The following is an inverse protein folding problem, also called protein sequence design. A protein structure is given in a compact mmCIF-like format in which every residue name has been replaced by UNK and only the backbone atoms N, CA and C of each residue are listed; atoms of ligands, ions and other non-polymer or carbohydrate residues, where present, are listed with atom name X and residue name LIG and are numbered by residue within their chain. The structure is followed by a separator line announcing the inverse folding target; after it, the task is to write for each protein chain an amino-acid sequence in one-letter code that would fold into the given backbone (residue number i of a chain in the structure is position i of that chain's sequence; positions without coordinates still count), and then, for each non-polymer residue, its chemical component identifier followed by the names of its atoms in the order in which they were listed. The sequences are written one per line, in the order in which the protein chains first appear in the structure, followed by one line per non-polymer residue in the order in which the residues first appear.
data_IF_330955511089
#
_entry.id   IF_330955511089
#
_cell.length_a   1.000
_cell.length_b   1.000
_cell.length_c   1.000
_cell.angle_alpha   90.00
_cell.angle_beta   90.00
_cell.angle_gamma   90.00
#
_symmetry.space_group_name_H-M   'P 1'
#
loop_
_entity.id
_entity.type
_entity.pdbx_description
1 polymer ?
#
# COMPACT_ATOMS: atom_id res chain seq x y z
N UNK A 1 16.31 20.64 7.39
CA UNK A 1 15.16 21.08 6.54
C UNK A 1 14.65 19.58 6.09
N UNK A 2 13.40 19.32 5.96
CA UNK A 2 12.95 18.09 5.15
C UNK A 2 13.45 17.81 3.68
N UNK A 3 13.52 17.31 2.82
CA UNK A 3 13.66 17.51 1.70
C UNK A 3 12.65 17.84 0.92
N UNK A 4 12.49 18.75 -0.51
CA UNK A 4 11.62 18.96 -1.65
C UNK A 4 10.30 17.85 -1.63
N UNK A 5 10.53 16.62 -1.75
CA UNK A 5 9.82 15.58 -1.76
C UNK A 5 9.38 15.48 -0.18
N UNK A 6 9.56 15.41 0.97
CA UNK A 6 9.20 15.30 1.90
C UNK A 6 8.18 16.69 2.41
N UNK A 7 8.79 17.59 2.12
CA UNK A 7 7.57 19.15 2.07
C UNK A 7 6.38 18.44 1.42
N UNK A 8 6.56 17.85 0.21
CA UNK A 8 5.34 18.10 -0.92
C UNK A 8 4.41 16.64 -0.18
N UNK A 9 5.25 15.63 0.33
CA UNK A 9 4.45 14.71 1.03
C UNK A 9 3.90 14.83 2.24
N UNK A 10 4.44 15.64 3.09
CA UNK A 10 4.09 16.15 4.41
C UNK A 10 2.54 17.18 4.20
N UNK A 11 3.07 17.77 3.47
CA UNK A 11 1.80 18.92 2.58
C UNK A 11 0.53 17.79 2.38
N UNK A 12 0.74 16.95 1.42
CA UNK A 12 -0.28 16.00 0.62
C UNK A 12 -0.97 15.17 1.67
N UNK A 13 -0.28 15.00 2.83
CA UNK A 13 -0.70 13.56 3.38
C UNK A 13 -1.83 14.72 4.69
N UNK A 14 -1.14 16.38 5.22
CA UNK A 14 -2.02 17.45 6.39
C UNK A 14 -3.40 17.02 5.46
N UNK A 15 -3.17 18.15 4.28
CA UNK A 15 -4.45 17.98 3.13
C UNK A 15 -5.27 17.33 3.41
N UNK A 16 -5.05 15.87 3.02
CA UNK A 16 -6.01 14.96 2.73
C UNK A 16 -6.23 14.54 3.85
N UNK A 17 -5.67 14.22 5.23
CA UNK A 17 -6.37 14.11 6.27
C UNK A 17 -7.53 15.39 6.71
N UNK A 18 -7.20 16.41 6.53
CA UNK A 18 -8.48 17.42 6.66
C UNK A 18 -9.82 17.25 5.81
N UNK A 19 -9.77 17.08 4.69
CA UNK A 19 -10.52 16.51 3.47
C UNK A 19 -11.23 15.18 4.24
N UNK A 20 -10.46 14.47 4.75
CA UNK A 20 -10.94 13.13 5.28
C UNK A 20 -12.21 13.05 6.92
N UNK A 21 -11.59 14.29 7.49
CA UNK A 21 -12.61 14.23 9.07
C UNK A 21 -13.45 15.45 8.29
N UNK A 22 -13.30 16.43 7.11
CA UNK A 22 -14.40 17.35 6.55
C UNK A 22 -15.70 16.42 6.24
N UNK A 23 -15.40 15.12 5.76
CA UNK A 23 -15.88 14.10 4.74
C UNK A 23 -16.64 13.08 5.88
N UNK A 24 -16.52 13.38 7.12
CA UNK A 24 -16.35 12.43 8.46
C UNK A 24 -16.31 11.08 8.30
N UNK A 25 -15.02 10.41 7.88
CA UNK A 25 -14.57 9.25 7.75
C UNK A 25 -13.20 9.11 8.67
N UNK A 26 -13.59 8.01 9.41
CA UNK A 26 -12.97 7.71 10.63
C UNK A 26 -12.11 6.66 10.07
N UNK A 27 -10.71 5.91 10.98
CA UNK A 27 -10.16 5.03 10.77
C UNK A 27 -9.64 4.52 9.78
N UNK A 28 -9.25 5.66 9.06
CA UNK A 28 -8.85 5.68 7.71
C UNK A 28 -7.32 6.49 7.89
N UNK A 29 -6.48 5.92 7.06
CA UNK A 29 -4.76 6.26 6.67
C UNK A 29 -5.07 6.91 5.61
N UNK A 30 -4.28 8.23 5.35
CA UNK A 30 -3.78 8.70 4.06
C UNK A 30 -3.22 7.59 3.28
N UNK A 31 -3.11 7.25 2.17
CA UNK A 31 -2.21 7.06 1.43
C UNK A 31 -2.25 7.46 0.34
N UNK A 32 -1.24 7.26 -0.36
CA UNK A 32 -0.65 8.40 -1.25
C UNK A 32 0.13 7.43 -2.47
N UNK A 33 -0.21 7.19 -3.51
CA UNK A 33 0.58 6.12 -4.66
C UNK A 33 1.31 7.18 -5.59
N UNK A 34 1.88 6.46 -6.50
CA UNK A 34 2.58 7.00 -7.75
C UNK A 34 3.46 7.99 -7.25
N UNK A 35 4.23 7.77 -6.25
CA UNK A 35 5.24 8.69 -5.63
C UNK A 35 6.58 9.17 -5.90
N UNK A 36 6.78 7.76 -7.07
CA UNK A 36 7.63 8.01 -8.16
C UNK A 36 7.72 8.78 -9.36
N UNK A 37 5.93 9.31 -9.61
CA UNK A 37 6.17 10.41 -10.81
C UNK A 37 5.98 11.77 -10.04
N UNK A 38 6.00 12.99 -10.91
CA UNK A 38 5.99 13.83 -10.48
C UNK A 38 4.69 14.27 -9.58
N UNK A 39 4.58 15.38 -8.59
CA UNK A 39 3.79 15.85 -7.52
C UNK A 39 2.50 15.87 -8.07
N UNK A 40 2.35 16.33 -9.39
CA UNK A 40 0.90 16.57 -10.13
C UNK A 40 0.54 15.25 -10.16
N UNK A 41 1.23 14.04 -10.33
CA UNK A 41 0.49 12.68 -11.01
C UNK A 41 0.39 11.91 -9.44
N UNK A 42 0.75 12.42 -8.19
CA UNK A 42 0.60 11.77 -7.66
C UNK A 42 -1.21 11.35 -6.97
N UNK A 43 -1.72 10.31 -7.00
CA UNK A 43 -2.78 9.76 -6.20
C UNK A 43 -3.23 9.57 -4.77
N UNK A 44 -4.37 10.64 -4.14
CA UNK A 44 -3.88 10.78 -2.91
C UNK A 44 -5.46 9.60 -2.65
N UNK A 45 -5.69 8.62 -1.66
CA UNK A 45 -6.53 8.32 -1.25
C UNK A 45 -6.74 7.56 -0.14
N UNK A 46 -7.20 6.50 0.74
CA UNK A 46 -7.39 6.52 2.06
C UNK A 46 -7.77 4.62 1.84
N UNK A 47 -6.59 4.50 3.19
CA UNK A 47 -6.54 3.01 3.29
C UNK A 47 -7.24 2.58 4.90
N UNK A 48 -8.25 1.76 5.05
CA UNK A 48 -8.31 1.67 6.56
C UNK A 48 -7.57 0.71 7.26
N UNK A 49 -7.28 1.69 8.35
CA UNK A 49 -6.09 1.01 9.19
C UNK A 49 -6.12 -0.28 9.41
N UNK A 50 -7.05 -0.75 9.43
CA UNK A 50 -7.23 -2.37 10.21
C UNK A 50 -6.89 -3.39 8.99
N UNK A 51 -7.12 -2.52 7.51
CA UNK A 51 -6.85 -3.38 6.60
C UNK A 51 -4.94 -3.69 6.79
N UNK A 52 -4.21 -2.63 7.46
CA UNK A 52 -2.86 -2.94 8.17
C UNK A 52 -2.66 -3.62 9.04
N UNK A 53 -3.41 -4.28 9.60
CA UNK A 53 -3.22 -5.53 10.48
C UNK A 53 -3.86 -6.64 10.65
N UNK A 54 -3.04 -7.13 11.32
CA UNK A 54 -3.32 -9.01 11.32
C UNK A 54 -3.46 -9.08 12.98
N UNK A 55 -4.75 -10.20 12.98
CA UNK A 55 -5.25 -10.57 14.61
C UNK A 55 -4.78 -12.25 14.17
N UNK A 56 -3.82 -12.48 15.45
CA UNK A 56 -2.71 -14.26 15.71
C UNK A 56 -3.38 -14.27 16.60
N UNK A 57 -3.98 -15.66 16.50
CA UNK A 57 -4.60 -16.22 17.83
C UNK A 57 -2.93 -17.16 18.77
N UNK A 58 -3.51 -16.68 19.83
CA UNK A 58 -2.00 -17.80 20.65
C UNK A 58 -2.06 -18.97 20.04
N UNK A 59 -0.52 -19.50 20.22
CA UNK A 59 0.04 -20.70 19.94
C UNK A 59 -0.25 -21.89 21.00
N UNK A 60 -1.08 -23.18 20.56
CA UNK A 60 -1.74 -24.11 21.39
C UNK A 60 -0.67 -24.28 22.32
N UNK A 61 -0.64 -23.55 23.04
CA UNK A 61 0.65 -24.04 24.63
C UNK A 61 1.11 -22.89 25.30
N UNK A 62 1.21 -21.45 24.72
CA UNK A 62 1.35 -20.43 25.32
C UNK A 62 0.49 -19.94 26.30
N UNK A 63 0.33 -20.51 27.41
CA UNK A 63 -0.42 -20.41 29.13
C UNK A 63 -0.08 -19.02 29.49
N UNK A 64 0.89 -18.03 28.97
CA UNK A 64 1.91 -16.73 29.58
C UNK A 64 0.73 -15.74 29.44
N UNK A 65 0.14 -15.48 27.62
CA UNK A 65 -0.79 -14.88 27.52
C UNK A 65 -2.42 -14.64 27.95
N UNK A 66 -2.66 -13.64 28.41
CA UNK A 66 -3.56 -13.20 29.05
C UNK A 66 -4.79 -12.46 27.78
N UNK A 67 -4.12 -12.51 26.95
CA UNK A 67 -4.79 -12.29 25.56
C UNK A 67 -5.16 -13.08 24.98
N UNK A 68 -6.07 -13.30 24.75
CA UNK A 68 -6.88 -14.22 23.33
C UNK A 68 -6.77 -13.49 22.43
N UNK A 69 -5.95 -12.76 21.76
CA UNK A 69 -5.51 -12.60 20.83
C UNK A 69 -4.51 -11.47 20.34
N UNK A 70 -3.15 -11.28 19.47
CA UNK A 70 -2.30 -10.44 19.41
C UNK A 70 -2.36 -9.82 17.74
N UNK A 71 -2.41 -8.40 18.27
CA UNK A 71 -2.99 -7.51 16.94
C UNK A 71 -1.17 -7.71 16.46
N UNK A 72 -0.81 -7.84 15.02
CA UNK A 72 0.18 -7.55 14.80
C UNK A 72 0.22 -6.75 13.39
N UNK A 73 1.26 -5.53 12.98
CA UNK A 73 0.98 -5.15 11.76
C UNK A 73 0.74 -6.27 10.73
N UNK A 74 0.41 -6.21 9.42
CA UNK A 74 0.02 -7.08 8.44
C UNK A 74 1.76 -7.00 7.80
N UNK A 75 2.37 -8.35 7.31
CA UNK A 75 3.36 -8.11 7.12
C UNK A 75 3.68 -7.40 5.54
N UNK A 76 5.38 -6.15 5.84
CA UNK A 76 5.24 -5.04 4.97
C UNK A 76 5.22 -6.08 3.48
N UNK A 77 5.06 -5.31 2.30
CA UNK A 77 5.42 -5.84 1.31
C UNK A 77 6.83 -5.56 1.43
N UNK A 78 7.60 -6.25 1.62
CA UNK A 78 8.74 -6.14 1.24
C UNK A 78 9.51 -5.58 0.25
N UNK A 79 9.80 -4.60 -0.25
CA UNK A 79 10.61 -4.38 -1.65
C UNK A 79 11.23 -5.09 -1.72
N UNK A 80 11.28 -5.25 -3.56
CA UNK A 80 11.85 -6.64 -3.61
C UNK A 80 13.54 -6.93 -3.72
N UNK A 81 14.06 -6.91 -2.77
CA UNK A 81 15.12 -6.47 -2.24
C UNK A 81 15.91 -8.04 -3.00
N UNK A 82 15.34 -9.03 -2.96
CA UNK A 82 15.89 -9.97 -3.67
C UNK A 82 16.64 -9.34 -4.91
N UNK A 83 16.23 -8.42 -5.59
CA UNK A 83 16.84 -7.64 -6.63
C UNK A 83 18.14 -7.26 -6.15
N UNK A 84 18.43 -6.74 -4.99
CA UNK A 84 19.94 -6.58 -4.57
C UNK A 84 20.51 -8.33 -3.70
N UNK A 85 20.62 -8.85 -5.15
CA UNK A 85 21.57 -9.98 -5.11
C UNK A 85 22.71 -9.48 -4.87
N UNK A 86 23.24 -10.48 -3.42
CA UNK A 86 24.34 -10.40 -3.01
C UNK A 86 25.39 -8.76 -3.48
N UNK A 87 25.52 -8.67 -1.89
CA UNK A 87 26.84 -7.66 -2.24
C UNK A 87 28.05 -8.18 -2.54
N UNK A 88 28.33 -6.97 -3.94
CA UNK A 88 29.47 -7.54 -4.47
C UNK A 88 30.65 -8.59 -4.09
N UNK A 89 31.91 -8.76 -4.43
CA UNK A 89 32.90 -9.35 -3.80
C UNK A 89 33.39 -7.68 -3.44
N UNK A 90 33.99 -8.09 -2.15
CA UNK A 90 34.65 -6.46 -1.76
C UNK A 90 35.53 -5.98 -2.33
N UNK A 91 36.26 -6.38 -3.46
CA UNK A 91 37.37 -5.90 -4.31
C UNK A 91 36.05 -5.06 -5.19
N UNK A 92 35.26 -5.43 -5.75
CA UNK A 92 34.23 -4.88 -6.75
C UNK A 92 33.35 -4.10 -6.03
N UNK A 93 33.51 -3.38 -4.66
CA UNK A 93 32.73 -2.43 -3.78
C UNK A 93 33.47 -1.29 -4.44
N UNK A 94 32.16 -0.05 -4.29
CA UNK A 94 32.27 1.69 -4.83
C UNK A 94 31.97 1.84 -4.00
N UNK A 95 32.53 2.65 -2.91
CA UNK A 95 32.13 3.91 -1.99
C UNK A 95 31.18 5.21 -2.77
N UNK A 96 29.89 5.24 -2.58
CA UNK A 96 29.56 6.23 -3.26
C UNK A 96 29.08 7.29 -1.83
N UNK A 97 29.87 8.39 -2.00
CA UNK A 97 29.32 10.10 -1.06
C UNK A 97 28.46 10.39 -1.56
N UNK A 98 27.13 10.67 -1.11
CA UNK A 98 26.63 11.37 -1.65
C UNK A 98 26.65 12.79 -1.22
N UNK A 99 26.44 13.93 -1.83
CA UNK A 99 26.58 15.35 -1.01
C UNK A 99 25.56 15.59 -0.11
N UNK A 100 25.17 17.11 0.70
CA UNK A 100 23.73 17.43 1.03
C UNK A 100 22.90 17.03 0.32
N UNK A 101 21.63 17.30 1.14
CA UNK A 101 20.41 17.78 0.50
C UNK A 101 20.35 19.34 -0.43
N UNK A 102 19.74 18.91 -1.36
CA UNK A 102 19.26 20.36 -2.30
C UNK A 102 17.99 20.69 -2.47
N UNK A 103 18.03 22.24 -2.29
CA UNK A 103 16.42 22.39 -2.56
C UNK A 103 16.05 23.10 -3.74
N UNK A 104 17.26 23.38 -4.47
CA UNK A 104 17.47 24.54 -5.72
C UNK A 104 18.16 23.76 -6.86
N UNK A 105 18.23 23.60 -8.01
CA UNK A 105 18.79 23.11 -9.24
C UNK A 105 18.79 21.57 -9.31
N UNK A 106 19.47 21.00 -9.97
CA UNK A 106 19.11 19.84 -10.95
C UNK A 106 18.94 18.60 -9.90
N UNK A 107 19.32 18.68 -8.97
CA UNK A 107 19.42 17.22 -7.73
C UNK A 107 18.32 17.60 -6.68
N UNK A 108 17.60 19.07 -6.58
CA UNK A 108 16.51 19.23 -5.59
C UNK A 108 14.97 18.38 -5.48
N UNK A 109 14.83 17.76 -6.80
CA UNK A 109 13.86 16.66 -6.80
C UNK A 109 14.13 15.56 -6.59
N UNK A 110 15.78 14.65 -6.42
CA UNK A 110 15.76 13.21 -6.48
C UNK A 110 15.28 12.47 -5.35
N UNK A 111 14.58 11.57 -6.12
CA UNK A 111 14.19 10.70 -4.81
C UNK A 111 15.04 9.33 -4.27
N UNK A 112 14.49 8.79 -3.35
CA UNK A 112 15.09 7.87 -2.78
C UNK A 112 15.04 6.59 -3.71
N UNK A 113 16.55 6.02 -3.80
CA UNK A 113 16.52 4.28 -4.73
C UNK A 113 15.88 3.44 -4.45
N UNK A 114 15.35 3.40 -3.20
CA UNK A 114 14.39 2.47 -2.70
C UNK A 114 12.95 2.50 -2.87
N UNK A 115 12.19 4.04 -3.30
CA UNK A 115 11.11 4.45 -3.69
C UNK A 115 11.14 4.15 -5.50
N UNK A 116 12.44 3.85 -6.18
CA UNK A 116 12.51 4.06 -7.46
C UNK A 116 12.89 2.34 -8.16
N UNK A 117 13.07 1.52 -6.89
CA UNK A 117 12.92 0.19 -7.09
C UNK A 117 11.82 -0.32 -8.07
N UNK A 118 11.74 -1.42 -8.69
CA UNK A 118 10.64 -2.50 -9.17
C UNK A 118 9.87 -2.94 -7.97
N UNK A 119 8.62 -2.73 -8.52
CA UNK A 119 8.30 -3.45 -7.12
C UNK A 119 7.40 -4.78 -7.45
N UNK A 120 8.46 -5.65 -8.30
CA UNK A 120 7.35 -6.78 -8.78
C UNK A 120 6.78 -7.77 -8.15
N UNK A 121 7.14 -7.74 -6.48
CA UNK A 121 6.47 -8.37 -5.05
C UNK A 121 4.51 -7.76 -5.64
N UNK A 122 4.20 -6.83 -5.81
CA UNK A 122 2.70 -5.99 -5.75
C UNK A 122 2.42 -6.36 -7.12
N UNK A 123 2.97 -6.30 -8.03
CA UNK A 123 3.06 -7.12 -9.20
C UNK A 123 2.36 -8.66 -9.56
N UNK A 124 2.70 -9.57 -8.20
CA UNK A 124 3.20 -10.59 -8.30
C UNK A 124 1.59 -10.72 -7.39
N UNK A 125 1.54 -10.16 -6.36
CA UNK A 125 0.18 -10.31 -5.91
C UNK A 125 -1.14 -9.78 -6.30
N UNK A 126 -0.92 -8.90 -7.21
CA UNK A 126 -2.00 -8.28 -7.83
C UNK A 126 -2.40 -9.36 -8.81
N UNK A 127 -1.48 -10.06 -9.55
CA UNK A 127 -1.55 -11.34 -10.50
C UNK A 127 -2.16 -12.20 -10.02
N UNK A 128 -1.52 -12.72 -8.60
CA UNK A 128 -2.35 -13.61 -8.21
C UNK A 128 -4.17 -13.77 -7.58
N UNK A 129 -3.92 -11.71 -6.93
CA UNK A 129 -4.91 -11.58 -6.60
C UNK A 129 -6.42 -11.89 -7.90
N UNK A 130 -5.88 -11.30 -8.98
CA UNK A 130 -6.74 -10.99 -10.49
C UNK A 130 -6.96 -12.86 -10.60
N UNK A 131 -6.41 -13.72 -10.32
CA UNK A 131 -6.33 -15.21 -10.60
C UNK A 131 -7.40 -15.90 -9.37
N UNK A 132 -7.19 -15.30 -8.14
CA UNK A 132 -8.34 -15.43 -7.43
C UNK A 132 -9.51 -15.29 -7.78
N UNK A 133 -9.95 -14.41 -8.04
CA UNK A 133 -10.81 -13.59 -8.50
C UNK A 133 -11.76 -13.95 -9.47
N UNK A 134 -10.53 -14.69 -10.93
CA UNK A 134 -10.90 -15.48 -11.76
C UNK A 134 -11.77 -16.97 -10.99
N UNK A 135 -11.12 -17.58 -9.98
CA UNK A 135 -11.35 -18.36 -9.68
C UNK A 135 -12.61 -19.07 -8.97
N UNK A 136 -12.82 -17.86 -8.22
CA UNK A 136 -14.03 -17.68 -7.86
C UNK A 136 -15.57 -16.78 -8.50
N UNK A 137 -15.04 -16.49 -9.28
CA UNK A 137 -16.04 -16.04 -9.97
C UNK A 137 -16.53 -17.65 -11.26
N UNK A 138 -15.37 -18.67 -11.46
CA UNK A 138 -15.66 -20.00 -12.08
C UNK A 138 -16.54 -20.80 -11.12
N UNK A 139 -16.39 -21.13 -9.64
CA UNK A 139 -16.75 -21.78 -8.72
C UNK A 139 -18.06 -21.59 -8.37
N UNK A 140 -18.01 -19.99 -8.11
CA UNK A 140 -19.92 -19.48 -7.83
C UNK A 140 -20.64 -19.58 -8.96
N UNK A 141 -20.54 -20.05 -10.76
CA UNK A 141 -20.74 -20.38 -11.63
C UNK A 141 -21.43 -21.49 -11.44
N UNK A 142 -21.04 -22.24 -10.70
CA UNK A 142 -20.88 -23.98 -10.71
C UNK A 142 -22.27 -24.38 -9.38
N UNK A 143 -23.67 -24.08 -10.02
CA UNK A 143 -24.69 -23.83 -9.28
C UNK A 143 -24.77 -23.72 -7.95
N UNK A 144 -23.81 -23.02 -7.68
CA UNK A 144 -23.57 -22.40 -6.14
C UNK A 144 -25.60 -22.34 -5.64
N UNK A 145 -25.67 -22.24 -4.16
CA UNK A 145 -26.72 -21.27 -3.83
C UNK A 145 -26.93 -20.06 -4.28
N UNK A 146 -28.10 -19.66 -4.56
CA UNK A 146 -28.34 -17.89 -4.81
C UNK A 146 -28.24 -17.20 -3.22
N UNK A 147 -27.71 -18.01 -2.47
CA UNK A 147 -28.09 -16.81 -0.84
C UNK A 147 -26.37 -16.69 -0.82
N UNK A 148 -25.78 -17.90 -0.97
CA UNK A 148 -24.44 -17.70 -0.86
C UNK A 148 -23.44 -16.41 -1.92
N UNK A 149 -24.12 -16.89 -2.98
CA UNK A 149 -23.50 -15.73 -4.12
C UNK A 149 -24.14 -14.37 -3.26
N UNK A 150 -25.45 -13.83 -3.42
CA UNK A 150 -25.60 -12.85 -2.71
C UNK A 150 -24.44 -12.64 -1.79
N UNK A 151 -24.53 -13.32 -0.48
CA UNK A 151 -23.45 -12.66 0.50
C UNK A 151 -22.00 -12.30 -0.40
N UNK A 152 -21.41 -13.38 -0.93
CA UNK A 152 -20.06 -13.50 -1.48
C UNK A 152 -20.19 -11.81 -2.36
N UNK A 153 -21.24 -11.71 -2.92
CA UNK A 153 -21.24 -10.47 -4.08
C UNK A 153 -21.35 -9.18 -2.77
N UNK A 154 -22.05 -9.07 -1.93
CA UNK A 154 -22.15 -8.30 -1.19
C UNK A 154 -20.59 -8.03 -0.16
N UNK A 155 -20.17 -9.18 -0.35
CA UNK A 155 -18.76 -8.59 0.59
C UNK A 155 -17.89 -8.81 -0.31
N UNK A 156 -17.79 -8.67 -1.13
CA UNK A 156 -16.61 -8.43 -2.47
C UNK A 156 -17.38 -6.56 -2.95
N UNK A 157 -18.20 -6.55 -3.12
CA UNK A 157 -19.00 -4.91 -3.46
C UNK A 157 -18.74 -4.02 -2.29
N UNK A 158 -18.75 -4.87 -1.21
CA UNK A 158 -18.32 -3.82 0.34
C UNK A 158 -17.18 -3.68 0.17
N UNK A 159 -15.87 -4.71 -0.38
CA UNK A 159 -14.80 -4.26 -0.66
C UNK A 159 -14.57 -3.42 -1.69
N UNK A 160 -14.75 -3.42 -2.82
CA UNK A 160 -14.81 -2.96 -4.53
C UNK A 160 -15.17 -1.43 -3.50
N UNK A 161 -16.56 -1.48 -3.05
CA UNK A 161 -16.77 0.14 -2.97
C UNK A 161 -16.09 0.64 -1.98
N UNK A 162 -15.39 0.29 -1.18
CA UNK A 162 -14.19 0.79 0.15
C UNK A 162 -12.91 0.85 -0.84
N UNK A 163 -12.74 0.58 -1.83
CA UNK A 163 -11.50 0.41 -2.51
C UNK A 163 -11.55 2.09 -3.75
N UNK A 164 -13.29 2.07 -4.42
CA UNK A 164 -13.51 2.82 -5.51
C UNK A 164 -14.28 3.97 -4.74
N UNK A 165 -13.71 4.33 -3.13
CA UNK A 165 -14.05 5.68 -2.25
C UNK A 165 -12.60 5.97 -3.02
N UNK A 166 -11.75 5.70 -3.55
CA UNK A 166 -10.76 6.69 -5.05
C UNK A 166 -11.94 7.36 -5.96
N UNK A 167 -11.86 8.66 -5.13
CA UNK A 167 -12.23 9.48 -6.42
C UNK A 167 -11.51 9.13 -7.92
N UNK A 168 -12.27 8.84 -8.68
CA UNK A 168 -11.90 8.25 -10.08
C UNK A 168 -11.81 10.01 -10.59
N UNK A 169 -11.08 10.40 -10.36
CA UNK A 169 -11.26 12.12 -11.66
C UNK A 169 -10.77 11.40 -13.34
N UNK A 170 -11.92 10.77 -13.68
CA UNK A 170 -11.82 11.33 -15.29
C UNK A 170 -13.07 11.58 -15.92
N UNK A 171 -13.86 12.61 -16.10
CA UNK A 171 -14.57 12.68 -17.00
C UNK A 171 -15.62 13.98 -16.92
N UNK A 172 -15.56 14.96 -17.09
CA UNK A 172 -16.24 16.39 -17.63
C UNK A 172 -17.30 17.06 -16.14
N UNK A 173 -16.70 18.54 -15.89
CA UNK A 173 -16.80 19.55 -16.13
C UNK A 173 -16.07 20.44 -15.65
#
# INVERSE_FOLDING_TARGET
MPTNFDCDLGYAIGYAAGVFVEAERTGLLVDISKLKEDVSQWEVGGVPFSSLMQFKEPEPGDRSSKLTYSIRPRSRLLYDLSYESSMPDPCERTLVSPGPAQFEGPCSGTKTQTLCMPQAQRVRQMAKTEQLIKELKSKASAGCQVEVLKAVKMLLQGGVDLMKQRPDLDGRR
#
